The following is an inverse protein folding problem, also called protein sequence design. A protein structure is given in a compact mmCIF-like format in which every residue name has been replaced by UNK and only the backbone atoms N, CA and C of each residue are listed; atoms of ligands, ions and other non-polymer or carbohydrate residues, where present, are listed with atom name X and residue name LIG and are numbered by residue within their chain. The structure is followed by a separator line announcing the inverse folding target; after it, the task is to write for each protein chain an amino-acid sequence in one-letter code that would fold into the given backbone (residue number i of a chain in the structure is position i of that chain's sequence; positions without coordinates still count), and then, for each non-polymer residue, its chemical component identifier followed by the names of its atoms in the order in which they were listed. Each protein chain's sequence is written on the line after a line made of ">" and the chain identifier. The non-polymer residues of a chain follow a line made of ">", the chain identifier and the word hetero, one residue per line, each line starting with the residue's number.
data_IF_764610690982
#
_entry.id   IF_764610690982
#
_cell.length_a   1.000
_cell.length_b   1.000
_cell.length_c   1.000
_cell.angle_alpha   90.00
_cell.angle_beta   90.00
_cell.angle_gamma   90.00
#
_symmetry.space_group_name_H-M   'P 1'
#
loop_
_entity.id
_entity.type
_entity.pdbx_description
1 polymer ?
#
# COMPACT_ATOMS: atom_id res chain seq x y z
N UNK A 1 2.58 -35.97 -1.05
CA UNK A 1 2.02 -34.47 -0.55
C UNK A 1 1.39 -33.67 -1.64
N UNK A 2 0.09 -33.33 -1.27
CA UNK A 2 -0.44 -32.03 -2.00
C UNK A 2 0.73 -31.02 -2.20
N UNK A 3 0.44 -30.76 -4.09
CA UNK A 3 1.06 -29.74 -4.63
C UNK A 3 0.18 -28.69 -4.56
N UNK A 4 1.01 -26.88 -4.00
CA UNK A 4 -0.10 -26.26 -4.16
C UNK A 4 0.92 -25.01 -5.20
N UNK A 5 -0.21 -24.06 -5.98
CA UNK A 5 0.23 -23.37 -7.20
C UNK A 5 -0.46 -22.26 -6.53
N UNK A 6 0.28 -21.20 -6.93
CA UNK A 6 -0.18 -19.99 -6.61
C UNK A 6 -0.27 -18.71 -8.02
N UNK A 7 -1.67 -18.17 -8.26
CA UNK A 7 -1.78 -17.10 -9.09
C UNK A 7 -1.99 -15.81 -8.82
N UNK A 8 -1.22 -14.81 -9.39
CA UNK A 8 -1.48 -13.19 -8.69
C UNK A 8 -2.40 -12.64 -9.78
N UNK A 9 -2.88 -11.15 -9.16
CA UNK A 9 -4.30 -10.74 -9.36
C UNK A 9 -4.33 -10.83 -10.77
N UNK A 10 -3.04 -10.54 -11.76
CA UNK A 10 -3.57 -10.52 -13.23
C UNK A 10 -3.86 -11.95 -13.93
N UNK A 11 -3.61 -13.28 -13.36
CA UNK A 11 -4.04 -14.74 -13.72
C UNK A 11 -2.71 -15.29 -13.69
N UNK A 12 -1.53 -14.52 -13.77
CA UNK A 12 -0.44 -15.31 -14.42
C UNK A 12 0.24 -15.94 -12.60
N UNK A 13 0.98 -16.90 -12.72
CA UNK A 13 2.04 -17.57 -11.78
C UNK A 13 2.95 -16.47 -11.30
N UNK A 14 2.94 -16.36 -9.98
CA UNK A 14 4.21 -15.96 -9.78
C UNK A 14 5.77 -15.87 -10.59
N UNK A 15 6.03 -15.06 -11.52
CA UNK A 15 6.95 -14.86 -12.37
C UNK A 15 7.92 -14.13 -11.88
N UNK A 16 7.93 -13.09 -11.05
CA UNK A 16 8.83 -12.00 -11.27
C UNK A 16 9.76 -12.19 -9.88
N UNK A 17 10.64 -11.13 -9.61
CA UNK A 17 11.85 -10.63 -9.15
C UNK A 17 10.74 -9.49 -7.52
N UNK A 18 10.40 -11.19 -6.88
CA UNK A 18 9.53 -10.04 -5.74
C UNK A 18 8.23 -11.28 -5.40
N UNK A 19 7.84 -12.19 -6.03
CA UNK A 19 7.30 -13.51 -5.84
C UNK A 19 7.71 -14.03 -5.64
N UNK A 20 7.71 -15.07 -4.28
CA UNK A 20 8.33 -16.33 -3.94
C UNK A 20 7.71 -17.30 -3.39
N UNK A 21 7.20 -18.16 -4.29
CA UNK A 21 6.21 -19.37 -3.56
C UNK A 21 7.37 -20.32 -2.70
N UNK A 22 6.69 -20.50 -1.36
CA UNK A 22 7.43 -21.41 -0.30
C UNK A 22 7.19 -22.65 -0.20
N UNK A 23 7.95 -23.92 0.13
CA UNK A 23 7.80 -25.10 0.62
C UNK A 23 6.54 -25.39 1.49
N UNK A 24 5.99 -24.64 2.43
CA UNK A 24 5.17 -25.25 3.54
C UNK A 24 3.83 -24.59 2.40
N UNK A 25 3.45 -24.02 1.72
CA UNK A 25 2.38 -23.66 0.75
C UNK A 25 2.07 -21.56 0.41
N UNK A 26 3.07 -21.04 1.66
CA UNK A 26 3.01 -19.93 1.34
C UNK A 26 3.34 -19.04 0.26
N UNK A 27 2.95 -17.34 -0.38
CA UNK A 27 3.26 -17.27 -0.71
C UNK A 27 3.98 -15.92 -0.38
N UNK A 28 5.47 -15.44 -0.35
CA UNK A 28 6.28 -14.42 0.20
C UNK A 28 6.05 -13.47 -0.98
N UNK A 29 5.54 -11.89 -0.82
CA UNK A 29 6.13 -10.75 -1.73
C UNK A 29 6.74 -9.86 -1.25
N UNK A 30 7.84 -9.41 -1.80
CA UNK A 30 8.80 -8.54 -1.49
C UNK A 30 8.91 -7.16 -2.28
N UNK A 31 9.24 -6.59 -1.14
CA UNK A 31 8.73 -5.15 -1.61
C UNK A 31 7.68 -4.56 -2.12
N UNK A 32 6.40 -4.84 -1.03
CA UNK A 32 5.40 -4.98 -1.74
C UNK A 32 4.93 -3.24 -1.78
N UNK A 33 4.19 -3.24 -2.95
CA UNK A 33 3.92 -1.49 -3.50
C UNK A 33 2.19 -2.02 -3.45
N UNK A 34 1.46 -0.77 -3.98
CA UNK A 34 0.21 -0.43 -4.26
C UNK A 34 -0.35 -1.46 -5.20
N UNK A 35 0.40 -1.52 -6.43
CA UNK A 35 0.26 -2.33 -7.87
C UNK A 35 -0.02 -3.28 -7.46
N UNK A 36 0.70 -3.69 -6.36
CA UNK A 36 0.36 -5.64 -5.81
C UNK A 36 -0.72 -5.75 -4.90
N UNK A 37 -1.66 -4.72 -4.74
CA UNK A 37 -3.31 -5.33 -4.26
C UNK A 37 -3.89 -6.32 -5.45
N UNK A 38 -4.77 -7.03 -5.00
CA UNK A 38 -5.88 -7.54 -5.34
C UNK A 38 -6.17 -8.46 -5.29
N UNK A 39 -6.80 -9.94 -6.24
CA UNK A 39 -7.24 -11.30 -5.56
C UNK A 39 -5.73 -12.30 -5.63
N UNK A 40 -5.36 -12.92 -4.87
CA UNK A 40 -4.48 -14.21 -4.72
C UNK A 40 -5.14 -15.45 -4.91
N UNK A 41 -4.78 -16.48 -5.63
CA UNK A 41 -5.59 -17.41 -5.71
C UNK A 41 -4.30 -18.48 -5.33
N UNK A 42 -4.59 -19.87 -4.48
CA UNK A 42 -3.52 -20.60 -3.81
C UNK A 42 -4.78 -21.65 -4.51
N UNK A 43 -4.09 -22.57 -5.32
CA UNK A 43 -4.69 -24.06 -5.92
C UNK A 43 -4.00 -25.31 -5.42
N UNK A 44 -4.76 -26.02 -4.89
CA UNK A 44 -4.11 -27.61 -4.36
C UNK A 44 -4.60 -28.74 -4.79
N UNK A 45 -3.91 -29.09 -4.99
CA UNK A 45 -4.25 -31.15 -5.38
C UNK A 45 -3.51 -32.04 -5.37
N UNK A 46 -4.12 -33.19 -4.80
CA UNK A 46 -3.43 -34.80 -5.42
C UNK A 46 -3.85 -35.45 -5.56
N UNK A 47 -3.61 -36.90 -5.63
CA UNK A 47 -4.30 -37.85 -5.94
C UNK A 47 -5.97 -38.41 -5.82
N UNK A 48 -6.84 -37.65 -4.69
CA UNK A 48 -7.45 -37.94 -3.78
C UNK A 48 -8.42 -36.79 -4.43
N UNK A 49 -8.30 -35.33 -5.16
CA UNK A 49 -8.79 -34.48 -5.49
C UNK A 49 -8.33 -33.11 -5.26
N UNK A 50 -8.88 -31.69 -5.26
CA UNK A 50 -8.26 -30.20 -5.22
C UNK A 50 -8.97 -29.80 -4.48
N UNK A 51 -8.40 -28.39 -4.22
CA UNK A 51 -9.27 -27.70 -3.58
C UNK A 51 -8.52 -26.25 -3.71
N UNK A 52 -9.43 -25.10 -3.72
CA UNK A 52 -9.38 -23.20 -3.68
C UNK A 52 -9.24 -22.44 -2.94
N UNK A 53 -8.48 -21.75 -3.09
CA UNK A 53 -8.85 -20.30 -2.12
C UNK A 53 -8.07 -19.23 -2.62
N UNK A 54 -9.20 -18.34 -2.47
CA UNK A 54 -8.92 -16.57 -2.54
C UNK A 54 -8.35 -15.65 -1.48
N UNK A 55 -7.34 -14.92 -1.55
CA UNK A 55 -7.16 -13.83 -0.79
C UNK A 55 -7.11 -12.62 -1.41
N UNK A 56 -8.22 -11.64 -0.82
CA UNK A 56 -8.11 -10.04 -1.40
C UNK A 56 -6.91 -9.86 -0.47
N UNK A 57 -5.45 -9.14 -1.14
CA UNK A 57 -4.62 -8.62 -0.42
C UNK A 57 -4.93 -6.88 -0.33
N UNK A 58 -5.04 -5.93 0.76
CA UNK A 58 -5.22 -4.71 0.67
C UNK A 58 -3.67 -4.09 0.98
N UNK A 59 -3.07 -3.74 0.02
CA UNK A 59 -1.96 -2.67 0.14
C UNK A 59 -1.87 -0.93 1.23
N UNK A 60 -1.73 -1.05 2.18
CA UNK A 60 -1.63 0.01 2.98
C UNK A 60 -0.78 0.56 2.91
N UNK A 61 -0.47 2.03 2.57
CA UNK A 61 0.69 3.08 2.08
C UNK A 61 0.19 4.28 3.24
N UNK A 62 1.43 4.86 3.36
CA UNK A 62 1.42 5.94 4.18
C UNK A 62 0.41 7.28 3.37
N UNK A 63 -0.19 7.89 4.33
CA UNK A 63 -1.48 9.15 3.56
C UNK A 63 -0.54 10.17 1.82
N UNK A 64 -0.56 10.19 1.48
CA UNK A 64 -0.09 11.32 1.05
C UNK A 64 0.18 12.98 1.75
N UNK A 65 1.33 13.26 1.08
CA UNK A 65 1.95 14.64 1.37
C UNK A 65 0.38 15.89 1.31
N UNK A 66 -0.05 16.31 2.57
CA UNK A 66 -1.51 17.27 2.73
C UNK A 66 -1.13 18.50 1.56
N UNK A 67 -1.91 19.16 0.40
CA UNK A 67 -1.75 20.25 -0.28
C UNK A 67 -2.52 21.19 1.00
N UNK A 68 -0.74 22.42 0.93
CA UNK A 68 -0.77 23.34 1.88
C UNK A 68 -1.58 24.04 1.63
N UNK A 69 -2.61 25.30 1.61
CA UNK A 69 -2.67 26.54 1.09
C UNK A 69 -2.87 27.76 2.13
N UNK A 70 -2.29 28.94 1.88
CA UNK A 70 -2.52 29.81 2.72
C UNK A 70 -4.15 30.53 2.15
N UNK A 71 -4.98 30.68 3.28
CA UNK A 71 -6.47 31.11 3.05
C UNK A 71 -6.31 32.70 3.41
N UNK A 72 -5.67 33.46 4.18
CA UNK A 72 -5.29 34.67 4.89
C UNK A 72 -3.57 34.91 5.88
N UNK A 73 -3.94 35.84 5.15
CA UNK A 73 -2.43 36.86 6.26
C UNK A 73 -2.50 37.63 7.27
N UNK A 74 -1.75 37.79 8.24
CA UNK A 74 -1.98 38.77 9.02
C UNK A 74 -0.48 39.62 9.42
N UNK A 75 -0.14 40.62 9.95
CA UNK A 75 1.01 40.81 10.49
C UNK A 75 1.91 40.10 11.61
N UNK A 76 1.07 39.25 11.96
CA UNK A 76 2.04 38.07 13.17
C UNK A 76 1.33 36.73 12.70
N UNK A 77 -0.02 36.64 11.76
CA UNK A 77 -0.36 35.40 12.15
C UNK A 77 -0.79 34.76 10.21
N UNK A 78 -1.00 33.35 10.10
CA UNK A 78 -1.37 32.73 9.03
C UNK A 78 -2.26 32.29 9.50
N UNK A 79 -3.47 32.24 8.56
CA UNK A 79 -5.04 30.72 8.56
C UNK A 79 -3.97 30.34 7.14
N UNK A 80 -4.16 28.57 7.80
CA UNK A 80 -3.36 27.86 6.58
C UNK A 80 -4.84 27.10 6.37
N UNK A 81 -4.96 26.24 5.50
CA UNK A 81 -5.98 25.35 4.97
C UNK A 81 -5.18 23.68 4.07
N UNK A 82 -5.80 22.78 4.71
CA UNK A 82 -5.09 21.65 3.87
C UNK A 82 -5.85 20.43 3.59
N UNK A 83 -5.94 19.82 2.28
CA UNK A 83 -6.47 18.46 1.66
C UNK A 83 -5.47 17.60 1.88
N UNK A 84 -6.03 16.54 1.80
CA UNK A 84 -5.36 15.17 1.86
C UNK A 84 -6.28 14.47 0.18
N UNK A 85 -5.03 14.30 -0.58
CA UNK A 85 -5.65 13.11 -1.80
C UNK A 85 -5.56 12.62 -2.19
N UNK A 86 -4.64 11.16 -0.79
CA UNK A 86 -4.89 9.66 -1.01
C UNK A 86 -4.45 9.82 0.67
N UNK A 87 -5.66 9.23 1.43
CA UNK A 87 -5.29 8.75 3.18
C UNK A 87 -4.23 7.18 2.78
N UNK A 88 -4.30 6.60 1.60
CA UNK A 88 -3.00 5.56 2.00
C UNK A 88 -4.24 4.18 2.01
N UNK A 89 -5.09 4.29 2.29
CA UNK A 89 -6.10 3.05 2.74
C UNK A 89 -6.16 3.01 3.85
N UNK A 90 -5.97 3.96 4.87
CA UNK A 90 -6.04 4.07 6.49
C UNK A 90 -6.52 5.84 6.97
N UNK A 91 -7.00 5.29 7.93
CA UNK A 91 -7.47 6.49 8.30
C UNK A 91 -6.86 7.36 9.07
N UNK A 92 -6.83 8.95 8.29
CA UNK A 92 -5.19 9.97 8.81
C UNK A 92 -6.13 9.96 10.06
N UNK A 93 -4.80 10.05 11.52
CA UNK A 93 -4.94 10.15 12.46
C UNK A 93 -4.57 11.73 12.91
N UNK A 94 -4.25 12.21 12.38
CA UNK A 94 -3.83 13.84 12.75
C UNK A 94 -2.71 14.56 11.71
N UNK A 95 -2.32 15.87 12.12
CA UNK A 95 -1.63 16.44 11.24
C UNK A 95 -0.54 17.31 12.25
N UNK A 96 0.58 17.34 11.59
CA UNK A 96 1.49 17.86 12.18
C UNK A 96 2.55 19.05 11.09
N UNK A 97 2.00 20.10 11.74
CA UNK A 97 2.44 21.49 11.21
C UNK A 97 3.97 21.93 11.69
N UNK A 98 5.16 21.94 10.83
CA UNK A 98 6.35 22.62 10.87
C UNK A 98 6.39 24.17 9.95
N UNK A 99 7.15 24.64 10.84
CA UNK A 99 6.98 26.10 9.99
C UNK A 99 8.09 26.75 10.18
N UNK A 100 9.14 27.90 9.88
CA UNK A 100 10.66 28.31 9.60
C UNK A 100 10.57 29.86 8.83
N UNK A 101 10.72 30.72 9.98
CA UNK A 101 11.08 31.95 9.47
C UNK A 101 12.11 31.67 8.65
N UNK A 102 11.71 32.26 7.33
CA UNK A 102 13.28 33.16 6.41
C UNK A 102 13.79 33.74 6.86
N UNK A 103 14.97 34.00 7.50
CA UNK A 103 15.41 35.49 7.63
C UNK A 103 16.22 36.02 6.97
N UNK A 104 15.22 36.88 6.06
CA UNK A 104 16.67 37.97 4.50
C UNK A 104 17.49 38.08 5.07
N UNK A 105 18.95 37.34 4.39
CA UNK A 105 20.34 38.28 4.99
C UNK A 105 20.36 39.23 4.65
N UNK A 106 21.24 39.83 4.95
CA UNK A 106 21.19 41.29 5.00
C UNK A 106 22.20 41.70 3.48
#
# INVERSE_FOLDING_TARGET
>A
LPKHIWTIPDGSPPHDDGFTPLKDGSLEISDIQRQHQGNYTCFVSNANGSDQIVYDLHVLVPPSAPVVGISSTGSSWLYLQWSIVDTGGSAVRGYVINYRQQELGE
#
